data_IF_353325001828
#
_entry.id   IF_353325001828
#
_cell.length_a   1.000
_cell.length_b   1.000
_cell.length_c   1.000
_cell.angle_alpha   90.00
_cell.angle_beta   90.00
_cell.angle_gamma   90.00
#
_symmetry.space_group_name_H-M   'P 1'
#
loop_
_entity.id
_entity.type
_entity.pdbx_description
1 polymer ?
#
# COMPACT_ATOMS: atom_id res chain seq x y z
N UNK A 1 14.91 -11.99 2.24
CA UNK A 1 14.12 -11.37 1.12
C UNK A 1 14.17 -11.58 -0.25
N UNK A 2 13.12 -11.72 -0.75
CA UNK A 2 13.15 -11.70 -2.17
C UNK A 2 11.86 -11.05 -2.65
N UNK A 3 11.88 -10.30 -3.97
CA UNK A 3 10.75 -9.15 -4.13
C UNK A 3 10.81 -9.80 -5.71
N UNK A 4 9.60 -9.47 -6.90
CA UNK A 4 9.38 -9.90 -7.90
C UNK A 4 8.12 -8.34 -8.27
N UNK A 5 8.03 -7.82 -9.26
CA UNK A 5 7.30 -6.88 -9.91
C UNK A 5 6.22 -7.57 -11.09
N UNK A 6 4.85 -7.03 -10.93
CA UNK A 6 4.21 -7.75 -11.88
C UNK A 6 3.27 -6.50 -12.70
N UNK A 7 3.39 -6.46 -14.09
CA UNK A 7 2.84 -5.41 -14.94
C UNK A 7 1.44 -5.95 -14.74
N UNK A 8 0.22 -5.44 -14.76
CA UNK A 8 -1.01 -5.43 -15.47
C UNK A 8 -0.99 -6.64 -16.65
N UNK A 9 -0.44 -6.23 -17.88
CA UNK A 9 -0.03 -6.73 -18.64
C UNK A 9 0.45 -8.30 -18.61
N UNK A 10 1.36 -8.70 -17.23
CA UNK A 10 1.94 -10.29 -17.60
C UNK A 10 0.53 -11.03 -17.76
N UNK A 11 -0.62 -10.50 -16.71
CA UNK A 11 -1.45 -12.29 -16.55
C UNK A 11 -2.49 -11.00 -16.47
N UNK A 12 -3.80 -12.05 -16.50
CA UNK A 12 -4.94 -11.77 -16.35
C UNK A 12 -5.48 -11.48 -15.00
N UNK A 13 -5.53 -12.29 -14.23
CA UNK A 13 -5.03 -12.24 -12.60
C UNK A 13 -4.61 -10.77 -12.32
N UNK A 14 -3.69 -10.21 -12.60
CA UNK A 14 -3.24 -9.13 -11.98
C UNK A 14 -3.94 -8.11 -12.66
N UNK A 15 -4.44 -8.25 -13.87
CA UNK A 15 -5.31 -6.79 -14.14
C UNK A 15 -6.44 -7.12 -13.05
N UNK A 16 -7.30 -8.55 -13.32
CA UNK A 16 -8.10 -8.37 -12.16
C UNK A 16 -8.03 -7.95 -10.63
N UNK A 17 -7.00 -8.17 -10.24
CA UNK A 17 -6.88 -7.53 -9.11
C UNK A 17 -6.79 -6.06 -8.79
N UNK A 18 -6.24 -5.42 -9.71
CA UNK A 18 -5.99 -3.52 -9.84
C UNK A 18 -7.62 -3.49 -9.79
N UNK A 19 -8.32 -3.62 -10.93
CA UNK A 19 -9.79 -3.80 -11.33
C UNK A 19 -10.53 -4.17 -9.78
N UNK A 20 -10.62 -4.74 -9.04
CA UNK A 20 -11.07 -5.24 -7.73
C UNK A 20 -10.76 -4.19 -6.63
N UNK A 21 -8.92 -3.92 -6.54
CA UNK A 21 -8.98 -3.11 -6.01
C UNK A 21 -9.81 -1.09 -5.80
N UNK A 22 -9.88 -0.80 -7.63
CA UNK A 22 -10.56 0.51 -7.82
C UNK A 22 -11.79 0.03 -7.15
N UNK A 23 -12.53 -0.76 -7.31
CA UNK A 23 -14.45 -1.12 -7.43
C UNK A 23 -14.28 -0.77 -5.97
N UNK A 24 -13.16 -1.29 -5.00
CA UNK A 24 -13.22 -1.74 -3.20
C UNK A 24 -13.09 -0.58 -2.84
N UNK A 25 -11.85 0.53 -3.87
CA UNK A 25 -11.42 1.38 -2.85
C UNK A 25 -12.24 2.81 -3.21
N UNK A 26 -12.67 2.75 -4.45
CA UNK A 26 -13.25 3.88 -5.41
C UNK A 26 -12.13 5.34 -6.16
N UNK A 27 -10.88 4.34 -5.87
CA UNK A 27 -9.63 4.43 -6.49
C UNK A 27 -9.06 4.42 -7.99
N UNK A 28 -8.42 5.09 -8.56
CA UNK A 28 -8.34 5.03 -9.79
C UNK A 28 -6.89 4.30 -9.61
N UNK A 29 -6.53 2.77 -10.51
CA UNK A 29 -5.64 1.71 -10.24
C UNK A 29 -4.73 2.43 -11.69
N UNK A 30 -4.74 3.49 -12.48
CA UNK A 30 -4.02 3.65 -13.58
C UNK A 30 -2.83 4.22 -13.58
N UNK A 31 -2.53 5.11 -12.96
CA UNK A 31 -1.24 5.64 -12.27
C UNK A 31 -0.35 4.39 -11.38
N UNK A 32 -1.09 3.67 -10.89
CA UNK A 32 -0.76 2.41 -9.80
C UNK A 32 0.48 1.56 -10.12
N UNK A 33 1.33 1.28 -9.02
CA UNK A 33 2.78 1.11 -9.23
C UNK A 33 2.56 -0.42 -9.83
N UNK A 34 3.28 -1.49 -10.93
CA UNK A 34 3.37 -3.07 -11.15
C UNK A 34 3.33 -3.71 -9.90
N UNK A 35 2.59 -4.63 -8.91
CA UNK A 35 2.07 -5.44 -8.21
C UNK A 35 3.62 -5.95 -7.62
N UNK A 36 3.62 -5.81 -6.75
CA UNK A 36 4.76 -5.88 -5.77
C UNK A 36 4.57 -7.18 -5.07
N UNK A 37 5.31 -8.65 -5.40
CA UNK A 37 5.17 -9.61 -4.55
C UNK A 37 6.34 -9.78 -3.73
N UNK A 38 6.03 -10.21 -2.35
CA UNK A 38 7.81 -10.24 -1.70
C UNK A 38 7.43 -11.53 -1.10
N UNK A 39 8.23 -12.16 -0.65
CA UNK A 39 8.63 -13.46 0.61
C UNK A 39 9.36 -12.71 1.68
N UNK A 40 9.28 -13.27 2.33
CA UNK A 40 9.85 -13.72 3.75
C UNK A 40 9.50 -14.69 4.33
N UNK A 41 10.59 -14.98 4.00
CA UNK A 41 11.19 -16.56 5.25
C UNK A 41 11.32 -16.21 6.61
N UNK A 42 12.24 -17.65 7.53
CA UNK A 42 12.44 -16.76 8.85
C UNK A 42 13.30 -16.08 8.98
N UNK A 43 13.28 -15.12 10.38
CA UNK A 43 14.09 -14.02 10.52
C UNK A 43 13.80 -12.64 9.94
N UNK A 44 13.24 -13.07 8.55
CA UNK A 44 12.58 -11.70 7.51
C UNK A 44 11.65 -10.99 8.39
N UNK A 45 11.79 -9.79 8.15
CA UNK A 45 11.23 -8.21 8.54
C UNK A 45 11.50 -7.16 7.60
N UNK A 46 10.79 -5.90 7.90
CA UNK A 46 10.55 -4.96 7.39
C UNK A 46 10.87 -3.92 8.22
N UNK A 47 12.34 -3.11 8.65
CA UNK A 47 12.05 -1.63 9.61
C UNK A 47 10.90 -1.26 9.33
N UNK A 48 10.01 -0.37 10.74
CA UNK A 48 9.49 1.00 10.36
C UNK A 48 9.54 1.77 9.27
N UNK A 49 8.67 1.94 8.55
CA UNK A 49 8.48 2.93 7.17
C UNK A 49 7.54 3.64 7.26
N UNK A 50 7.55 4.99 5.91
CA UNK A 50 6.80 5.10 5.44
C UNK A 50 6.58 4.84 3.65
N UNK A 51 5.06 4.34 3.35
CA UNK A 51 5.17 4.59 1.57
C UNK A 51 4.92 5.30 1.11
N UNK A 52 4.65 6.51 1.41
CA UNK A 52 5.20 8.15 1.26
C UNK A 52 6.23 8.75 1.03
N UNK A 53 6.66 9.52 0.13
CA UNK A 53 7.83 10.72 0.43
C UNK A 53 8.10 11.57 1.39
N UNK A 54 9.09 10.86 1.60
CA UNK A 54 9.86 12.20 2.75
C UNK A 54 11.04 12.77 2.63
N UNK A 55 11.38 13.48 3.17
CA UNK A 55 12.67 14.43 2.51
C UNK A 55 14.20 13.70 2.55
N UNK A 56 14.19 12.54 3.09
CA UNK A 56 15.35 11.82 2.77
C UNK A 56 14.92 10.67 1.76
N UNK A 57 13.56 10.26 1.22
CA UNK A 57 13.28 9.72 0.38
C UNK A 57 12.91 10.45 -0.66
N UNK A 58 12.93 11.72 -1.43
CA UNK A 58 12.21 12.10 -2.23
C UNK A 58 11.62 11.67 -3.42
N UNK A 59 10.62 11.96 -3.92
CA UNK A 59 10.25 11.31 -5.04
C UNK A 59 11.05 11.23 -6.39
N UNK A 60 11.02 10.24 -7.02
CA UNK A 60 12.28 10.17 -8.02
C UNK A 60 11.52 9.45 -9.34
N UNK A 61 12.18 9.76 -10.72
CA UNK A 61 12.39 9.83 -12.09
C UNK A 61 10.18 9.59 -12.21
N UNK A 62 9.41 8.61 -13.04
CA UNK A 62 8.29 8.59 -13.07
C UNK A 62 7.25 9.34 -11.77
N UNK A 63 7.49 9.68 -10.73
CA UNK A 63 7.50 9.09 -9.51
C UNK A 63 6.74 10.95 -9.49
N UNK A 64 7.79 12.08 -10.06
CA UNK A 64 7.36 12.69 -9.71
C UNK A 64 6.46 13.63 -10.86
N UNK A 65 6.08 13.03 -11.73
CA UNK A 65 4.87 13.02 -12.37
C UNK A 65 3.29 12.70 -11.78
N UNK A 66 3.43 11.04 -11.15
CA UNK A 66 2.69 10.60 -10.56
C UNK A 66 1.69 11.35 -9.28
N UNK A 67 2.90 11.60 -8.72
CA UNK A 67 2.59 12.50 -7.42
C UNK A 67 2.93 11.04 -6.15
N UNK A 68 2.56 11.63 -4.93
CA UNK A 68 2.78 10.56 -3.62
C UNK A 68 1.96 9.52 -3.86
N UNK A 69 2.59 8.70 -3.23
CA UNK A 69 1.74 7.43 -2.98
C UNK A 69 0.18 7.64 -1.89
N UNK A 70 -0.59 7.75 -2.70
CA UNK A 70 -1.82 8.02 -1.56
C UNK A 70 -2.56 6.92 -1.18
N UNK A 71 -2.18 6.04 -1.49
CA UNK A 71 -2.62 4.71 -0.67
C UNK A 71 -1.59 3.47 -0.97
N UNK A 72 -2.05 2.61 0.10
CA UNK A 72 -1.43 0.84 0.26
C UNK A 72 -2.40 0.33 0.03
N UNK A 73 -2.21 -0.59 -0.97
CA UNK A 73 -3.25 -2.14 -0.92
C UNK A 73 -1.98 -3.43 -0.99
N UNK A 74 -2.20 -3.75 0.40
CA UNK A 74 -1.27 -5.22 1.19
C UNK A 74 -2.37 -6.49 1.21
N UNK A 75 -1.81 -7.42 0.04
CA UNK A 75 -2.67 -8.46 0.00
C UNK A 75 -1.52 -10.05 1.05
N UNK A 76 -2.27 -10.56 2.04
CA UNK A 76 -1.35 -11.57 2.37
C UNK A 76 -1.68 -12.75 1.61
N UNK A 77 -0.70 -13.42 0.97
CA UNK A 77 -0.68 -14.31 -0.27
C UNK A 77 -1.11 -16.00 0.82
N UNK A 78 -0.20 -15.12 2.31
CA UNK A 78 0.09 -16.83 3.18
C UNK A 78 -0.80 -16.01 4.52
N UNK A 79 -1.19 -17.09 5.16
CA UNK A 79 -1.27 -17.11 6.47
C UNK A 79 0.07 -17.68 6.91
N UNK A 80 0.79 -17.25 8.47
CA UNK A 80 1.92 -16.95 8.90
C UNK A 80 1.95 -17.66 10.38
N UNK A 81 2.52 -18.69 10.71
CA UNK A 81 1.81 -19.52 11.89
C UNK A 81 2.79 -18.94 13.45
N UNK A 82 3.59 -18.00 13.10
CA UNK A 82 4.69 -17.51 13.88
C UNK A 82 4.85 -16.05 13.37
N UNK A 83 4.76 -14.84 14.23
CA UNK A 83 5.41 -13.75 13.86
C UNK A 83 4.88 -12.80 12.63
N UNK A 84 5.41 -12.42 11.90
CA UNK A 84 4.96 -12.30 10.74
C UNK A 84 4.16 -11.24 10.63
N UNK A 85 3.65 -10.40 11.74
CA UNK A 85 3.03 -9.54 11.54
C UNK A 85 3.57 -7.94 11.33
N UNK A 86 2.13 -7.47 10.23
CA UNK A 86 2.26 -5.46 10.29
C UNK A 86 1.80 -4.86 11.04
N UNK A 87 2.68 -4.00 11.50
CA UNK A 87 2.79 -3.26 13.12
C UNK A 87 2.35 -2.03 12.01
N UNK A 88 1.52 -1.25 12.65
CA UNK A 88 1.32 0.18 12.68
C UNK A 88 1.59 0.86 14.11
N UNK A 89 3.03 1.36 14.54
CA UNK A 89 2.81 1.52 15.92
C UNK A 89 1.84 3.05 16.10
N UNK A 90 2.29 3.67 15.56
CA UNK A 90 1.59 4.79 15.98
C UNK A 90 0.01 4.93 16.13
N UNK A 91 -0.50 3.63 15.27
CA UNK A 91 -1.94 3.54 15.30
C UNK A 91 -2.59 2.33 16.29
N UNK A 92 -1.06 2.00 17.13
CA UNK A 92 -1.28 0.80 18.03
C UNK A 92 -2.34 -0.51 17.52
N UNK A 93 -1.81 -0.83 16.09
CA UNK A 93 -2.71 -1.43 15.30
C UNK A 93 -1.77 -2.60 14.89
N UNK A 94 -1.56 -4.08 14.95
CA UNK A 94 -0.86 -5.03 14.50
C UNK A 94 -2.62 -6.09 13.82
N UNK A 95 -1.62 -6.22 12.56
CA UNK A 95 -2.60 -7.31 11.78
C UNK A 95 -1.55 -8.66 11.42
N UNK A 96 -2.29 -9.75 12.13
CA UNK A 96 -1.71 -11.23 11.40
C UNK A 96 -2.11 -11.39 9.68
N UNK A 97 -0.81 -12.16 9.72
CA UNK A 97 -1.39 -12.45 8.16
C UNK A 97 -1.97 -13.30 7.96
N UNK A 98 -3.13 -13.55 7.63
CA UNK A 98 -4.24 -14.67 6.89
C UNK A 98 -4.59 -14.78 5.49
N UNK A 99 -4.02 -15.85 4.78
CA UNK A 99 -4.43 -15.65 3.43
C UNK A 99 -5.25 -15.42 2.79
N UNK A 100 -5.45 -14.46 1.77
CA UNK A 100 -6.29 -13.83 1.36
C UNK A 100 -7.57 -12.75 2.38
N UNK A 101 -6.74 -12.17 3.34
CA UNK A 101 -7.02 -10.98 3.68
C UNK A 101 -6.43 -9.84 3.19
N UNK A 102 -6.90 -8.54 3.19
CA UNK A 102 -5.98 -7.55 2.49
C UNK A 102 -6.00 -6.42 3.34
N UNK A 103 -4.90 -5.47 3.66
CA UNK A 103 -5.34 -4.16 4.36
C UNK A 103 -5.39 -3.12 3.28
N UNK A 104 -6.00 -2.00 3.54
CA UNK A 104 -6.16 -1.07 2.98
C UNK A 104 -5.75 0.24 3.65
N UNK A 105 -4.96 1.45 3.72
CA UNK A 105 -4.84 2.67 4.27
C UNK A 105 -4.43 3.64 3.07
N UNK A 106 -4.83 4.57 3.87
CA UNK A 106 -4.59 5.80 3.01
C UNK A 106 -3.18 6.37 4.15
N UNK A 107 -2.03 6.78 2.71
CA UNK A 107 -1.16 7.24 2.95
C UNK A 107 -0.86 9.10 3.43
N UNK A 108 -2.19 9.82 2.90
CA UNK A 108 -1.92 11.26 3.12
C UNK A 108 -2.79 11.35 3.71
N UNK A 109 -3.29 12.30 4.34
CA UNK A 109 -4.01 13.13 5.24
C UNK A 109 -5.51 13.69 4.35
N UNK A 110 -6.29 12.93 4.91
CA UNK A 110 -7.48 14.04 3.74
C UNK A 110 -7.95 15.42 3.57
N UNK A 111 -7.78 15.43 2.59
CA UNK A 111 -7.75 16.77 1.46
C UNK A 111 -6.51 17.12 1.11
N UNK A 112 -5.33 16.34 1.81
CA UNK A 112 -3.78 17.04 0.92
C UNK A 112 -4.00 16.73 -0.51
N UNK A 113 -4.88 16.08 -1.03
CA UNK A 113 -5.00 15.47 -2.40
C UNK A 113 -6.00 16.22 -3.37
N UNK A 114 -6.76 17.04 -3.19
CA UNK A 114 -8.25 17.39 -3.20
C UNK A 114 -8.07 18.53 -4.11
N UNK A 115 -7.08 19.55 -3.99
CA UNK A 115 -7.04 21.12 -4.13
C UNK A 115 -6.27 21.43 -4.90
N UNK A 116 -5.08 20.97 -5.07
CA UNK A 116 -3.78 21.55 -6.02
C UNK A 116 -3.82 21.19 -7.38
N UNK A 117 -3.27 22.40 -7.99
CA UNK A 117 -2.74 22.61 -9.48
C UNK A 117 -1.53 21.47 -9.67
N UNK A 118 -1.73 20.54 -11.04
CA UNK A 118 -0.47 19.77 -11.16
C UNK A 118 0.66 20.52 -10.11
N UNK A 119 1.33 21.19 -10.70
CA UNK A 119 2.46 21.94 -9.93
C UNK A 119 2.63 21.90 -8.36
N UNK A 120 1.79 21.73 -7.71
CA UNK A 120 0.97 22.00 -6.26
C UNK A 120 1.13 20.18 -5.66
N UNK A 121 1.26 19.11 -6.63
CA UNK A 121 1.38 17.73 -6.19
C UNK A 121 2.51 17.33 -5.44
N UNK A 122 3.31 17.77 -4.93
CA UNK A 122 4.09 18.00 -4.31
C UNK A 122 4.32 18.57 -3.00
N UNK A 123 3.19 19.03 -2.30
CA UNK A 123 2.89 19.92 -0.89
C UNK A 123 2.44 18.70 -0.14
N UNK A 124 1.79 17.39 0.19
CA UNK A 124 0.85 16.63 0.58
C UNK A 124 1.72 16.30 1.27
N UNK A 125 1.74 16.71 3.00
CA UNK A 125 2.39 16.19 3.68
C UNK A 125 2.07 14.36 4.19
N UNK A 126 2.43 13.42 4.36
CA UNK A 126 2.28 12.43 4.82
C UNK A 126 2.08 11.90 6.25
N UNK A 127 0.97 10.88 6.17
CA UNK A 127 0.24 10.88 7.53
C UNK A 127 1.04 10.18 8.60
N UNK A 128 1.84 10.98 9.21
CA UNK A 128 2.99 9.72 9.98
C UNK A 128 2.32 8.71 10.83
N UNK A 129 1.12 8.34 11.30
CA UNK A 129 0.29 7.14 11.49
C UNK A 129 0.61 6.17 10.92
N UNK A 130 0.59 6.34 9.42
CA UNK A 130 0.69 5.20 8.88
C UNK A 130 2.61 4.62 9.09
N UNK A 131 2.88 4.96 9.92
CA UNK A 131 4.65 4.09 10.03
C UNK A 131 4.06 2.76 10.14
N UNK A 132 4.92 2.06 9.49
CA UNK A 132 4.36 0.62 9.44
C UNK A 132 5.79 -0.13 9.08
N UNK A 133 5.95 -1.51 10.17
CA UNK A 133 6.81 -2.50 9.60
C UNK A 133 6.47 -3.89 9.60
N UNK A 134 7.31 -4.84 8.85
CA UNK A 134 6.91 -6.33 9.39
C UNK A 134 7.44 -6.47 10.19
N UNK A 135 7.10 -7.41 11.08
CA UNK A 135 7.84 -8.49 12.00
C UNK A 135 8.19 -9.54 11.74
N UNK A 136 9.63 -10.04 12.48
CA UNK A 136 10.09 -11.04 11.94
C UNK A 136 9.48 -12.07 11.72
N UNK A 137 8.87 -12.80 10.54
CA UNK A 137 8.51 -14.35 10.46
C UNK A 137 9.26 -15.38 11.78
N UNK A 138 9.09 -15.63 12.74
CA UNK A 138 8.74 -16.78 13.51
C UNK A 138 9.05 -18.06 12.97
N UNK A 139 7.74 -18.52 12.56
CA UNK A 139 7.57 -19.79 12.12
C UNK A 139 6.84 -19.85 10.48
N UNK A 140 7.45 -20.46 9.93
CA UNK A 140 6.64 -20.41 8.66
C UNK A 140 6.99 -19.44 7.12
N UNK A 141 6.42 -19.17 6.36
CA UNK A 141 6.61 -17.89 5.15
C UNK A 141 5.85 -17.18 4.86
N UNK A 142 5.99 -15.60 5.00
CA UNK A 142 5.36 -14.92 4.44
C UNK A 142 5.52 -14.35 3.18
N UNK A 143 4.32 -14.60 2.51
CA UNK A 143 4.18 -13.97 1.14
C UNK A 143 3.12 -12.99 1.12
N UNK A 144 3.43 -11.74 0.11
CA UNK A 144 2.49 -10.61 0.53
C UNK A 144 2.60 -10.07 -1.36
N UNK A 145 1.57 -9.51 -1.44
CA UNK A 145 0.94 -8.35 -2.93
C UNK A 145 0.88 -7.24 -2.39
N UNK A 146 1.22 -5.94 -2.87
CA UNK A 146 1.47 -4.80 -2.39
C UNK A 146 1.39 -3.97 -3.54
N UNK A 147 0.18 -3.38 -3.74
CA UNK A 147 -0.55 -2.44 -5.10
C UNK A 147 -0.08 -0.75 -4.29
N UNK A 148 0.49 0.15 -4.91
CA UNK A 148 0.79 1.85 -4.72
C UNK A 148 -0.26 2.40 -4.95
N UNK A 149 -0.92 3.27 -5.29
CA UNK A 149 -1.72 4.19 -5.86
C UNK A 149 -1.49 5.66 -5.48
N UNK A 150 -1.01 6.19 -6.46
CA UNK A 150 -0.64 7.35 -6.71
C UNK A 150 -1.62 8.33 -6.79
N UNK A 151 -1.24 9.85 -6.40
CA UNK A 151 -2.15 10.75 -6.80
C UNK A 151 -2.70 10.95 -8.30
N UNK A 152 -1.87 11.18 -8.94
CA UNK A 152 -1.84 10.96 -10.76
C UNK A 152 -3.10 10.85 -10.99
N UNK A 153 -4.41 10.71 -11.66
CA UNK A 153 -6.09 10.11 -12.16
C UNK A 153 -6.94 10.36 -10.66
N UNK A 154 -6.31 10.65 -9.79
CA UNK A 154 -7.47 11.04 -8.66
C UNK A 154 -8.40 12.15 -8.66
N UNK A 155 -7.93 13.56 -9.59
CA UNK A 155 -8.82 14.83 -9.14
C UNK A 155 -9.84 14.75 -10.07
N UNK A 156 -10.09 13.89 -10.44
CA UNK A 156 -12.37 13.79 -10.29
C UNK A 156 -13.19 12.74 -9.15
N UNK A 157 -12.17 12.28 -8.41
CA UNK A 157 -12.96 11.22 -7.54
C UNK A 157 -12.60 12.07 -6.39
N UNK A 158 -14.22 12.32 -6.06
CA UNK A 158 -14.48 12.96 -4.57
C UNK A 158 -14.99 11.51 -3.73
N UNK A 159 -13.70 11.06 -3.04
CA UNK A 159 -13.49 10.59 -1.41
C UNK A 159 -13.65 11.06 -0.47
N UNK A 160 -14.52 10.95 0.21
CA UNK A 160 -14.66 11.18 2.09
C UNK A 160 -14.42 10.24 3.36
N UNK A 161 -13.01 10.68 3.37
CA UNK A 161 -12.62 9.34 3.60
C UNK A 161 -11.96 9.83 5.63
N UNK A 162 -12.68 9.63 6.65
CA UNK A 162 -12.62 9.74 7.89
C UNK A 162 -10.83 9.77 8.70
N UNK A 163 -10.55 9.79 7.91
CA UNK A 163 -8.67 9.57 8.61
C UNK A 163 -7.75 8.26 8.50
N UNK A 164 -6.97 7.60 8.97
CA UNK A 164 -6.04 6.72 9.01
C UNK A 164 -6.65 5.37 9.47
N UNK A 165 -7.57 4.93 9.04
CA UNK A 165 -8.23 3.66 9.10
C UNK A 165 -7.72 2.89 8.41
N UNK A 166 -7.49 1.61 9.27
CA UNK A 166 -6.73 0.43 8.41
C UNK A 166 -8.15 -0.61 8.12
N UNK A 167 -8.30 -0.58 6.53
CA UNK A 167 -9.68 -1.13 6.45
C UNK A 167 -8.83 -3.26 6.40
N UNK A 168 -9.71 -4.11 6.81
CA UNK A 168 -9.10 -5.13 6.11
C UNK A 168 -10.33 -5.46 5.88
N UNK A 169 -10.75 -6.56 4.89
CA UNK A 169 -11.24 -7.79 4.22
C UNK A 169 -10.79 -8.66 3.61
N UNK A 170 -11.48 -10.01 3.42
CA UNK A 170 -11.63 -11.04 3.89
C UNK A 170 -12.04 -11.74 2.10
N UNK A 171 -11.50 -12.86 1.50
CA UNK A 171 -11.68 -13.14 0.39
C UNK A 171 -11.51 -12.23 -1.11
N UNK A 172 -10.62 -12.43 -1.47
CA UNK A 172 -9.87 -11.36 -2.29
C UNK A 172 -9.56 -12.23 -3.70
N UNK A 173 -9.47 -13.04 -3.56
CA UNK A 173 -9.11 -13.89 -4.59
C UNK A 173 -10.47 -14.79 -5.43
#
# INVERSE_FOLDING_TARGET
MSAAWLSDHHHPVVKKLSRRIAAATGLSTSSAEHLQVVNYGVGGHYSPHFDFSTKDKPLRGWETFAGQRQATWLVYLSSVERGGATLFKRLRVRVQPEAGMALFWHNLPPGSTNSLPSCCVHRSVGDERTEHGACPVLVGSKWIATKWIHEAGQARIRYDWPGSTIMTTNNIY
#
